data_IF_761306955476
#
_entry.id   IF_761306955476
#
_cell.length_a   1.000
_cell.length_b   1.000
_cell.length_c   1.000
_cell.angle_alpha   90.00
_cell.angle_beta   90.00
_cell.angle_gamma   90.00
#
_symmetry.space_group_name_H-M   'P 1'
#
loop_
_entity.id
_entity.type
_entity.pdbx_description
1 polymer ?
#
# COMPACT_ATOMS: atom_id res chain seq x y z
N UNK A 1 -2.61 21.39 4.58
CA UNK A 1 -1.76 19.94 4.70
C UNK A 1 -0.32 19.74 5.40
N UNK A 2 -0.32 19.71 6.36
CA UNK A 2 1.37 19.24 6.81
C UNK A 2 2.01 18.20 5.72
N UNK A 3 2.64 18.36 4.89
CA UNK A 3 3.76 17.69 4.08
C UNK A 3 4.67 16.47 4.86
N UNK A 4 3.82 15.71 5.37
CA UNK A 4 4.81 14.17 5.87
C UNK A 4 5.21 13.57 5.04
N UNK A 5 6.68 13.14 5.21
CA UNK A 5 7.06 12.68 3.83
C UNK A 5 6.88 11.07 3.67
N UNK A 6 5.97 10.50 3.10
CA UNK A 6 5.46 9.42 2.55
C UNK A 6 6.69 8.36 2.09
N UNK A 7 6.54 7.55 3.11
CA UNK A 7 7.83 6.42 2.66
C UNK A 7 7.52 4.88 2.19
N UNK A 8 7.54 4.50 0.84
CA UNK A 8 6.34 3.31 0.55
C UNK A 8 7.36 2.06 1.13
N UNK A 9 6.98 1.31 2.14
CA UNK A 9 7.09 0.16 2.44
C UNK A 9 7.07 -1.18 2.01
N UNK A 10 5.73 -0.90 1.57
CA UNK A 10 5.57 -2.08 0.27
C UNK A 10 4.08 -2.70 0.05
N UNK A 11 3.83 -3.43 -0.79
CA UNK A 11 2.26 -3.65 -1.35
C UNK A 11 2.04 -5.23 -0.38
N UNK A 12 0.63 -5.10 -0.07
CA UNK A 12 0.34 -6.37 0.20
C UNK A 12 -0.72 -7.03 -0.61
N UNK A 13 -0.62 -8.35 -0.74
CA UNK A 13 -0.98 -9.18 -2.17
C UNK A 13 -2.55 -9.67 -1.31
N UNK A 14 -3.48 -9.42 -1.20
CA UNK A 14 -4.67 -9.49 -1.33
C UNK A 14 -5.19 -10.74 -2.64
N UNK A 15 -5.07 -11.97 -1.80
CA UNK A 15 -5.62 -13.21 -3.46
C UNK A 15 -6.34 -13.09 -3.93
N UNK A 16 -7.69 -12.11 -3.18
CA UNK A 16 -8.63 -12.20 -3.75
C UNK A 16 -9.07 -11.55 -4.76
N UNK A 17 -8.60 -10.08 -4.95
CA UNK A 17 -8.19 -9.62 -5.90
C UNK A 17 -7.14 -9.30 -7.03
N UNK A 18 -6.10 -10.17 -6.36
CA UNK A 18 -4.87 -10.19 -7.35
C UNK A 18 -4.86 -10.39 -8.73
N UNK A 19 -6.01 -11.53 -9.21
CA UNK A 19 -6.22 -11.77 -10.23
C UNK A 19 -7.02 -11.03 -11.78
N UNK A 20 -7.24 -10.14 -10.73
CA UNK A 20 -8.36 -8.77 -11.73
C UNK A 20 -7.34 -7.75 -11.50
N UNK A 21 -6.52 -7.75 -10.48
CA UNK A 21 -5.55 -6.35 -10.82
C UNK A 21 -4.15 -6.96 -11.87
N UNK A 22 -4.21 -7.79 -12.22
CA UNK A 22 -3.34 -8.75 -12.67
C UNK A 22 -3.41 -8.44 -14.43
N UNK A 23 -5.08 -8.91 -14.54
CA UNK A 23 -5.37 -8.73 -15.93
C UNK A 23 -5.79 -7.30 -16.04
N UNK A 24 -6.06 -6.94 -14.97
CA UNK A 24 -6.05 -5.48 -15.45
C UNK A 24 -4.81 -4.54 -15.63
N UNK A 25 -3.66 -5.12 -15.17
CA UNK A 25 -2.30 -4.55 -15.74
C UNK A 25 -2.14 -5.31 -16.99
N UNK A 26 -2.48 -6.09 -17.59
CA UNK A 26 -2.03 -6.97 -18.49
C UNK A 26 -2.69 -6.15 -19.99
N UNK A 27 -4.01 -5.76 -19.45
CA UNK A 27 -4.76 -5.17 -20.69
C UNK A 27 -4.18 -3.90 -20.95
N UNK A 28 -3.85 -3.14 -19.54
CA UNK A 28 -3.33 -1.54 -19.83
C UNK A 28 -1.93 -1.76 -20.44
N UNK A 29 -1.20 -2.88 -20.56
CA UNK A 29 -0.24 -2.71 -20.98
C UNK A 29 -0.20 -3.12 -21.90
N UNK A 30 -0.92 -4.39 -22.94
CA UNK A 30 -0.99 -4.37 -24.24
C UNK A 30 -1.67 -3.48 -24.93
N UNK A 31 -2.62 -2.60 -24.53
CA UNK A 31 -3.25 -1.50 -24.84
C UNK A 31 -2.17 -0.44 -25.42
N UNK A 32 -1.20 -0.53 -24.47
CA UNK A 32 -0.06 0.65 -24.58
C UNK A 32 1.14 0.36 -25.39
N UNK A 33 1.49 -0.80 -25.06
CA UNK A 33 2.24 -1.25 -26.13
C UNK A 33 2.13 -1.36 -27.49
N UNK A 34 1.11 -1.62 -27.92
CA UNK A 34 0.21 -1.16 -28.99
C UNK A 34 -0.17 0.30 -30.04
N UNK A 35 0.45 1.35 -28.63
CA UNK A 35 0.21 2.54 -29.33
C UNK A 35 -1.03 2.83 -29.22
N UNK A 36 -2.11 1.95 -29.15
CA UNK A 36 -3.69 2.78 -28.59
C UNK A 36 -4.17 3.71 -27.83
N UNK A 37 -3.50 4.16 -26.25
CA UNK A 37 -3.65 4.59 -25.77
C UNK A 37 -2.21 5.17 -24.91
N UNK A 38 -2.21 6.18 -24.53
CA UNK A 38 -1.08 7.00 -23.67
C UNK A 38 -1.22 6.42 -22.10
N UNK A 39 -0.40 6.06 -21.29
CA UNK A 39 -0.94 6.36 -20.18
C UNK A 39 -0.35 7.60 -19.71
N UNK A 40 -1.68 8.61 -19.09
CA UNK A 40 -1.12 9.86 -18.59
C UNK A 40 -0.57 9.67 -17.16
N UNK A 41 -0.95 9.07 -15.93
CA UNK A 41 -0.69 8.84 -14.75
C UNK A 41 -1.08 6.84 -14.17
N UNK A 42 -0.16 7.15 -13.40
CA UNK A 42 -0.71 6.56 -11.89
C UNK A 42 -1.00 7.13 -11.15
N UNK A 43 -2.37 7.28 -11.21
CA UNK A 43 -2.44 8.14 -9.36
C UNK A 43 -3.41 7.25 -8.58
N UNK A 44 -3.05 6.92 -7.45
CA UNK A 44 -3.18 5.65 -6.40
C UNK A 44 -4.19 6.37 -5.47
N UNK A 45 -5.40 5.65 -4.97
CA UNK A 45 -5.85 5.74 -3.91
C UNK A 45 -7.84 6.54 -4.36
N UNK A 46 -8.62 5.80 -4.25
CA UNK A 46 -9.99 6.59 -4.32
C UNK A 46 -10.21 6.43 -2.35
N UNK A 47 -9.39 5.49 -1.96
CA UNK A 47 -9.67 5.07 -0.35
C UNK A 47 -8.61 4.76 0.42
N UNK A 48 -8.03 5.28 1.44
CA UNK A 48 -7.05 5.18 2.16
C UNK A 48 -7.12 5.03 3.83
N UNK A 49 -7.21 4.02 4.27
CA UNK A 49 -7.21 4.17 5.68
C UNK A 49 -5.96 4.37 6.85
N UNK A 50 -6.09 4.98 7.96
CA UNK A 50 -4.92 5.20 8.61
C UNK A 50 -4.71 4.67 9.82
N UNK A 51 -3.78 3.66 9.77
CA UNK A 51 -3.57 2.93 11.49
C UNK A 51 -2.85 3.60 12.03
N UNK A 52 -2.88 3.55 13.55
CA UNK A 52 -2.13 3.86 14.38
C UNK A 52 -0.70 3.43 14.76
N UNK A 53 -0.95 1.88 14.76
CA UNK A 53 0.16 0.97 14.97
C UNK A 53 0.13 -0.48 13.75
N UNK A 54 1.28 -1.58 14.62
CA UNK A 54 1.11 -3.02 13.66
C UNK A 54 -0.02 -3.64 13.91
N UNK A 55 -0.54 -3.21 15.41
CA UNK A 55 -1.25 -3.97 16.19
C UNK A 55 -2.92 -3.64 15.04
N UNK A 56 -2.92 -2.68 14.81
CA UNK A 56 -4.82 -2.29 14.01
C UNK A 56 -4.27 -2.90 13.03
N UNK A 57 -2.70 -2.84 12.34
CA UNK A 57 -2.82 -3.32 10.72
C UNK A 57 -3.29 -4.79 10.89
N UNK A 58 -2.57 -5.51 11.97
CA UNK A 58 -2.88 -6.75 12.12
C UNK A 58 -5.05 -7.00 11.96
N UNK A 59 -5.07 -5.93 13.14
CA UNK A 59 -6.44 -6.28 13.12
C UNK A 59 -7.44 -6.19 12.00
N UNK A 60 -6.74 -5.16 11.22
CA UNK A 60 -7.04 -4.24 9.76
C UNK A 60 -7.27 -5.52 8.78
N UNK A 61 -6.61 -6.14 8.79
CA UNK A 61 -6.13 -7.53 7.76
C UNK A 61 -6.35 -8.74 8.12
N UNK A 62 -6.94 -8.89 9.66
CA UNK A 62 -7.97 -10.21 9.90
C UNK A 62 -9.47 -9.79 10.59
N UNK A 63 -9.99 -8.77 9.82
CA UNK A 63 -11.58 -8.51 9.58
C UNK A 63 -11.91 -9.43 8.73
N UNK A 64 -11.24 -10.07 7.65
CA UNK A 64 -12.50 -10.16 6.57
C UNK A 64 -12.16 -12.18 6.52
N UNK A 65 -12.22 -12.54 5.67
CA UNK A 65 -12.37 -13.91 5.19
C UNK A 65 -11.50 -14.69 4.76
N UNK A 66 -10.50 -13.75 4.54
CA UNK A 66 -8.69 -14.38 4.01
C UNK A 66 -7.95 -12.60 4.11
N UNK A 67 -6.95 -13.12 5.51
CA UNK A 67 -6.40 -11.83 5.51
C UNK A 67 -5.22 -11.72 4.15
N UNK A 68 -4.89 -10.46 3.56
CA UNK A 68 -4.09 -9.94 2.77
C UNK A 68 -2.51 -10.76 3.43
N UNK A 69 -1.87 -11.03 2.02
CA UNK A 69 -0.39 -11.56 2.35
C UNK A 69 0.93 -10.38 2.48
N UNK A 70 1.84 -10.49 3.25
CA UNK A 70 2.64 -9.76 2.82
C UNK A 70 3.55 -11.32 1.67
N UNK A 71 4.54 -10.13 1.31
CA UNK A 71 5.56 -10.37 0.16
C UNK A 71 6.38 -10.34 0.92
N UNK A 72 7.37 -11.70 0.54
CA UNK A 72 8.97 -12.04 1.28
C UNK A 72 9.56 -10.54 1.35
N UNK A 73 10.10 -10.67 2.68
CA UNK A 73 10.79 -9.69 3.21
C UNK A 73 10.25 -8.22 3.68
N UNK A 74 9.30 -8.01 3.09
CA UNK A 74 8.01 -6.68 3.48
C UNK A 74 7.35 -6.36 4.44
N UNK A 75 7.21 -7.57 5.50
CA UNK A 75 6.38 -7.81 7.47
C UNK A 75 7.97 -7.29 8.14
N UNK A 76 9.34 -7.58 7.59
CA UNK A 76 10.19 -7.72 8.21
C UNK A 76 10.84 -5.81 7.83
N UNK A 77 11.24 -5.77 6.76
CA UNK A 77 10.95 -4.22 6.25
C UNK A 77 10.04 -2.89 6.98
N UNK A 78 8.66 -3.50 7.08
CA UNK A 78 7.65 -2.91 7.68
C UNK A 78 8.03 -2.82 9.39
N UNK A 79 8.68 -3.93 9.50
CA UNK A 79 8.65 -3.97 11.21
C UNK A 79 10.41 -3.40 11.54
N UNK A 80 11.19 -3.27 10.34
CA UNK A 80 12.23 -2.65 10.95
C UNK A 80 12.34 -0.75 10.90
N UNK A 81 11.36 -0.44 9.58
CA UNK A 81 11.18 1.07 9.78
C UNK A 81 10.26 1.17 11.01
N UNK A 82 9.24 0.50 11.13
CA UNK A 82 8.06 1.16 12.49
C UNK A 82 8.72 1.19 13.75
N UNK A 83 10.45 0.15 13.61
CA UNK A 83 11.20 0.50 14.94
C UNK A 83 11.97 2.02 15.18
N UNK A 84 12.25 2.59 13.94
CA UNK A 84 12.98 3.24 13.49
C UNK A 84 12.06 4.89 13.56
N UNK A 85 10.88 4.87 13.71
CA UNK A 85 9.90 5.93 13.54
C UNK A 85 9.78 7.06 14.30
N UNK A 86 9.56 8.27 14.21
CA UNK A 86 9.53 9.33 14.62
C UNK A 86 8.02 9.39 15.63
N UNK A 87 7.87 9.46 16.99
CA UNK A 87 6.47 9.83 17.26
C UNK A 87 5.16 10.99 16.49
N UNK A 88 4.43 9.91 16.27
CA UNK A 88 2.91 9.95 15.58
C UNK A 88 3.26 10.14 14.12
N UNK A 89 4.08 8.66 14.05
CA UNK A 89 4.07 8.22 12.79
C UNK A 89 2.66 6.61 12.18
N UNK A 90 2.12 7.28 11.57
CA UNK A 90 1.09 6.38 11.37
C UNK A 90 1.81 5.30 10.12
N UNK A 91 0.77 4.25 9.67
CA UNK A 91 0.86 3.17 8.78
C UNK A 91 -0.56 3.75 8.05
N UNK A 92 -0.32 3.76 6.72
CA UNK A 92 -1.61 4.15 5.57
C UNK A 92 -1.83 2.61 4.99
N UNK A 93 -2.86 2.32 4.51
CA UNK A 93 -3.20 0.86 4.05
C UNK A 93 -4.21 1.80 2.78
N UNK A 94 -4.29 1.18 1.78
CA UNK A 94 -4.47 1.87 0.60
C UNK A 94 -5.65 0.65 -0.21
N UNK A 95 -6.24 1.25 -0.86
CA UNK A 95 -7.55 0.08 -1.45
C UNK A 95 -6.60 -0.95 -2.35
N UNK A 96 -5.33 -0.81 -3.04
CA UNK A 96 -4.37 -1.72 -3.81
C UNK A 96 -3.69 -2.04 -2.80
N UNK A 97 -4.11 -2.18 -1.33
CA UNK A 97 -3.21 -2.18 0.12
C UNK A 97 -1.92 -2.15 0.32
N UNK A 98 -1.37 -1.09 -0.29
CA UNK A 98 -0.05 -0.22 -0.52
C UNK A 98 -0.10 -0.18 1.28
N UNK A 99 0.99 -0.54 1.80
CA UNK A 99 2.04 0.02 3.01
C UNK A 99 2.53 1.57 2.93
N UNK A 100 2.34 2.91 3.57
CA UNK A 100 2.96 3.74 3.19
C UNK A 100 3.23 4.16 4.75
N UNK A 101 4.15 4.29 5.31
CA UNK A 101 5.05 4.81 6.42
C UNK A 101 4.69 6.33 6.25
N UNK A 102 3.65 6.74 7.05
CA UNK A 102 3.57 8.54 6.91
C UNK A 102 4.59 9.01 7.99
N UNK A 103 5.62 9.74 7.74
CA UNK A 103 5.94 10.46 8.72
C UNK A 103 5.60 11.77 8.71
N UNK A 104 5.19 11.83 10.05
CA UNK A 104 4.65 13.50 10.20
C UNK A 104 5.87 14.58 10.02
N UNK A 105 6.21 15.00 9.22
CA UNK A 105 6.38 16.68 9.02
C UNK A 105 6.19 17.40 10.16
N UNK A 106 7.70 17.85 10.96
CA UNK A 106 7.76 18.30 12.14
C UNK A 106 6.72 18.36 13.45
N UNK A 107 7.43 17.79 14.51
CA UNK A 107 7.31 19.19 15.85
C UNK A 107 8.85 19.25 16.14
#
# INVERSE_FOLDING_TARGET
>A
MARGRRVPIGGLVNPAFQPLIDAANDAIASVVDRGLFKLLNRSNHQFSVRLANPSQLHCYLHNGQRPPRFPPGARKRLMAAWRSRPPGAEIEVTEYMTLIGLRRAGA
#
